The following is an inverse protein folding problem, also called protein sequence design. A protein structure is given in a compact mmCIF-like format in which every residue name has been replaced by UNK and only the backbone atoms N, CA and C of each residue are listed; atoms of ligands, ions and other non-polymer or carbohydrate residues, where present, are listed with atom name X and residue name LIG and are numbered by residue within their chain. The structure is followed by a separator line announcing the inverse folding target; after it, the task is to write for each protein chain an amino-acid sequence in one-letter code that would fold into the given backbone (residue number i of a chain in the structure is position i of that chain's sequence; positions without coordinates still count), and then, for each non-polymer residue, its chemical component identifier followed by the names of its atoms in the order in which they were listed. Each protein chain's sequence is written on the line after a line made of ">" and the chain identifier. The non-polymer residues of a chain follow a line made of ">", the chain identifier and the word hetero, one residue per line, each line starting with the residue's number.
data_IF_807552342502
#
_entry.id   IF_807552342502
#
_cell.length_a   1.000
_cell.length_b   1.000
_cell.length_c   1.000
_cell.angle_alpha   90.00
_cell.angle_beta   90.00
_cell.angle_gamma   90.00
#
_symmetry.space_group_name_H-M   'P 1'
#
loop_
_entity.id
_entity.type
_entity.pdbx_description
1 polymer ?
#
# COMPACT_ATOMS: atom_id res chain seq x y z
N UNK A 1 32.92 9.71 27.96
CA UNK A 1 32.47 10.48 27.30
C UNK A 1 30.95 10.73 27.30
N UNK A 2 30.80 11.58 28.20
CA UNK A 2 29.00 11.53 28.57
C UNK A 2 28.20 12.12 27.69
N UNK A 3 27.67 11.81 27.80
CA UNK A 3 25.95 12.08 26.62
C UNK A 3 25.61 13.58 27.37
N UNK A 4 25.94 14.51 26.11
CA UNK A 4 25.57 15.73 27.50
C UNK A 4 23.62 15.75 26.52
N UNK A 5 22.79 15.26 27.68
CA UNK A 5 21.46 15.17 28.08
C UNK A 5 20.72 15.99 28.17
N UNK A 6 20.55 17.27 26.93
CA UNK A 6 20.07 18.93 27.32
C UNK A 6 18.71 18.55 27.63
N UNK A 7 18.24 19.47 28.68
CA UNK A 7 16.86 19.69 28.95
C UNK A 7 15.62 20.62 28.37
N UNK A 8 14.86 20.41 27.21
CA UNK A 8 14.24 20.94 26.47
C UNK A 8 13.80 22.05 27.30
N UNK A 9 14.08 23.60 26.90
CA UNK A 9 13.54 24.53 27.40
C UNK A 9 11.95 24.72 27.29
N UNK A 10 11.37 24.05 26.60
CA UNK A 10 9.45 24.37 26.27
C UNK A 10 9.50 22.96 27.20
N UNK A 11 9.68 22.22 27.19
CA UNK A 11 8.98 21.12 28.17
C UNK A 11 9.77 19.90 28.84
N UNK A 12 10.64 20.35 29.16
CA UNK A 12 11.57 20.00 30.40
C UNK A 12 11.59 18.31 29.94
N UNK A 13 11.76 18.01 29.10
CA UNK A 13 11.87 16.92 28.96
C UNK A 13 13.15 16.86 28.35
N UNK A 14 14.25 15.34 28.74
CA UNK A 14 15.36 15.30 28.11
C UNK A 14 15.70 15.18 26.80
N UNK A 15 16.55 15.25 25.81
CA UNK A 15 17.05 15.28 24.62
C UNK A 15 17.92 15.48 24.04
N UNK A 16 18.38 14.99 22.82
CA UNK A 16 19.79 14.93 22.36
C UNK A 16 19.37 16.16 21.24
N UNK A 17 20.26 17.27 21.18
CA UNK A 17 20.27 18.00 20.51
C UNK A 17 20.99 17.24 19.20
N UNK A 18 20.41 18.15 17.58
CA UNK A 18 21.24 17.29 16.46
C UNK A 18 22.61 17.84 16.69
N UNK A 19 24.02 17.28 16.14
CA UNK A 19 25.55 17.86 16.11
C UNK A 19 25.17 19.06 15.20
N UNK A 20 24.23 19.26 14.57
CA UNK A 20 24.60 20.73 13.76
C UNK A 20 23.56 21.60 13.98
N UNK A 21 22.88 21.37 15.30
CA UNK A 21 21.75 22.12 15.89
C UNK A 21 22.38 23.69 16.00
N UNK A 22 21.78 24.84 15.65
CA UNK A 22 22.04 26.55 16.28
C UNK A 22 20.65 26.85 16.52
N UNK A 23 21.08 27.93 17.51
CA UNK A 23 19.55 28.51 18.11
C UNK A 23 18.62 28.03 18.58
N UNK A 24 17.76 28.13 18.26
CA UNK A 24 16.61 27.53 18.98
C UNK A 24 16.25 25.64 19.06
N UNK A 25 16.92 25.44 17.90
CA UNK A 25 17.32 24.17 17.57
C UNK A 25 18.03 23.55 18.43
N UNK A 26 19.07 24.12 19.26
CA UNK A 26 19.73 23.06 20.20
C UNK A 26 19.38 23.13 21.69
N UNK A 27 18.53 24.10 22.01
CA UNK A 27 17.59 24.05 23.16
C UNK A 27 16.19 23.76 23.07
N UNK A 28 15.59 23.42 22.21
CA UNK A 28 14.33 22.72 22.24
C UNK A 28 14.12 21.57 21.42
N UNK A 29 13.23 20.14 22.38
CA UNK A 29 12.81 19.36 21.26
C UNK A 29 12.62 19.01 20.26
N UNK A 30 12.32 18.28 18.96
CA UNK A 30 11.90 18.26 18.04
C UNK A 30 10.20 17.68 17.96
N UNK A 31 9.90 17.34 19.32
CA UNK A 31 7.85 17.64 19.24
C UNK A 31 8.18 19.13 20.01
N UNK A 32 8.63 20.17 20.33
CA UNK A 32 8.62 21.57 20.64
C UNK A 32 8.86 22.41 19.54
N UNK A 33 10.15 21.86 18.47
CA UNK A 33 10.25 22.65 17.07
C UNK A 33 9.05 23.35 16.74
N UNK A 34 8.65 24.65 16.28
CA UNK A 34 7.85 24.86 15.26
C UNK A 34 8.32 24.81 13.64
N UNK A 35 7.39 23.91 13.00
CA UNK A 35 7.68 23.45 11.39
C UNK A 35 7.46 21.85 11.20
N UNK A 36 8.09 21.23 12.28
CA UNK A 36 7.97 19.53 12.31
C UNK A 36 7.11 19.02 12.26
N UNK A 37 5.86 19.72 12.82
CA UNK A 37 4.54 18.93 12.52
C UNK A 37 3.99 19.42 11.60
N UNK A 38 4.37 20.09 10.92
CA UNK A 38 3.68 20.02 9.14
C UNK A 38 4.24 19.62 8.23
N UNK A 39 5.37 19.68 8.14
CA UNK A 39 5.89 18.12 7.31
C UNK A 39 5.52 17.03 7.37
N UNK A 40 5.84 16.48 8.80
CA UNK A 40 4.89 15.01 9.16
C UNK A 40 3.52 15.17 8.65
N UNK A 41 2.82 15.74 9.35
CA UNK A 41 1.41 15.78 8.39
C UNK A 41 1.32 16.00 6.86
N UNK A 42 1.67 16.63 6.64
CA UNK A 42 1.47 16.58 4.47
C UNK A 42 2.13 15.09 3.92
N UNK A 43 3.68 15.09 4.47
CA UNK A 43 3.65 13.68 3.99
C UNK A 43 2.45 12.77 4.46
N UNK A 44 1.94 12.52 4.77
CA UNK A 44 0.83 11.65 5.55
C UNK A 44 -0.66 12.03 4.98
N UNK A 45 -1.02 12.83 4.94
CA UNK A 45 -1.72 13.46 4.29
C UNK A 45 -1.81 13.27 2.70
N UNK A 46 -0.49 13.81 2.00
CA UNK A 46 -0.32 13.09 0.45
C UNK A 46 -0.59 11.74 0.05
N UNK A 47 0.00 10.65 1.46
CA UNK A 47 -0.07 9.52 0.90
C UNK A 47 -1.79 8.52 1.31
N UNK A 48 -2.74 9.47 1.82
CA UNK A 48 -3.84 9.19 2.43
C UNK A 48 -4.79 9.43 1.33
N UNK A 49 -4.95 10.08 0.29
CA UNK A 49 -5.29 11.07 -0.38
C UNK A 49 -5.48 9.87 -1.75
N UNK A 50 -5.01 8.70 -1.99
CA UNK A 50 -4.90 8.09 -3.34
C UNK A 50 -6.28 6.84 -3.13
N UNK A 51 -7.06 7.47 -4.09
CA UNK A 51 -8.17 6.65 -4.57
C UNK A 51 -8.80 5.34 -3.18
N UNK A 52 -10.21 6.02 -3.14
CA UNK A 52 -11.37 5.22 -2.31
C UNK A 52 -12.19 4.28 -3.36
N UNK A 53 -11.40 4.01 -4.94
CA UNK A 53 -11.92 3.16 -5.71
C UNK A 53 -10.75 2.28 -5.85
N UNK A 54 -10.47 1.73 -4.98
CA UNK A 54 -9.00 0.68 -5.19
C UNK A 54 -9.61 -0.77 -5.29
N UNK A 55 -10.20 -1.20 -6.63
CA UNK A 55 -10.20 -2.80 -6.61
C UNK A 55 -9.62 -3.35 -6.57
N UNK A 56 -9.11 -3.48 -5.20
CA UNK A 56 -8.37 -4.22 -4.22
C UNK A 56 -9.03 -6.08 -4.39
N UNK A 57 -7.74 -6.83 -4.50
CA UNK A 57 -8.23 -8.72 -4.40
C UNK A 57 -7.85 -9.19 -3.06
N UNK A 58 -9.00 -9.63 -2.92
CA UNK A 58 -9.45 -10.31 -1.71
C UNK A 58 -9.32 -11.92 -1.57
N UNK A 59 -8.38 -11.78 -0.60
CA UNK A 59 -8.41 -14.06 -0.04
C UNK A 59 -9.98 -14.31 0.06
N UNK A 60 -10.05 -15.34 -0.47
CA UNK A 60 -10.84 -16.74 -0.73
C UNK A 60 -12.55 -15.78 -1.22
N UNK A 61 -12.13 -14.59 -1.87
CA UNK A 61 -13.58 -13.74 -2.15
C UNK A 61 -13.76 -13.75 -3.96
N UNK A 62 -12.52 -14.01 -4.81
CA UNK A 62 -12.18 -14.04 -6.05
C UNK A 62 -12.63 -15.22 -6.83
N UNK A 63 -13.43 -14.70 -8.20
CA UNK A 63 -14.50 -16.11 -8.86
C UNK A 63 -12.74 -16.54 -9.32
N UNK A 64 -12.52 -17.93 -9.71
CA UNK A 64 -12.02 -18.25 -10.76
C UNK A 64 -11.46 -18.27 -12.21
N UNK A 65 -13.10 -17.53 -12.91
CA UNK A 65 -12.87 -17.14 -13.87
C UNK A 65 -12.28 -15.66 -13.91
N UNK A 66 -12.43 -14.65 -13.16
CA UNK A 66 -12.25 -13.10 -13.00
C UNK A 66 -10.66 -13.52 -12.99
N UNK A 67 -9.89 -14.21 -11.84
CA UNK A 67 -8.74 -14.56 -11.70
C UNK A 67 -7.71 -15.14 -12.99
N UNK A 68 -8.47 -15.89 -14.06
CA UNK A 68 -7.87 -16.33 -15.10
C UNK A 68 -7.90 -15.20 -16.16
N UNK A 69 -8.93 -14.18 -16.16
CA UNK A 69 -8.47 -12.86 -16.87
C UNK A 69 -7.27 -12.22 -16.59
N UNK A 70 -7.33 -11.88 -14.99
CA UNK A 70 -6.32 -11.29 -14.40
C UNK A 70 -4.69 -11.90 -15.33
N UNK A 71 -4.93 -13.23 -15.26
CA UNK A 71 -3.90 -14.06 -15.74
C UNK A 71 -3.48 -13.31 -16.99
N UNK A 72 -4.76 -13.82 -17.92
CA UNK A 72 -4.72 -12.75 -19.54
C UNK A 72 -3.66 -11.43 -19.59
N UNK A 73 -4.64 -10.77 -18.51
CA UNK A 73 -3.73 -9.42 -19.11
C UNK A 73 -2.53 -9.05 -18.23
N UNK A 74 -2.25 -10.17 -17.12
CA UNK A 74 -0.82 -10.32 -16.69
C UNK A 74 -0.24 -10.64 -16.95
N UNK A 75 0.92 -10.41 -17.58
CA UNK A 75 2.06 -11.61 -18.24
C UNK A 75 2.75 -12.80 -16.95
N UNK A 76 2.12 -13.37 -16.61
CA UNK A 76 2.33 -14.52 -15.45
C UNK A 76 2.09 -15.77 -15.99
N UNK A 77 3.22 -16.34 -16.82
CA UNK A 77 2.74 -17.38 -17.16
C UNK A 77 3.37 -19.14 -16.61
N UNK A 78 4.04 -18.55 -15.85
CA UNK A 78 4.24 -20.02 -14.73
C UNK A 78 2.85 -20.27 -14.10
N UNK A 79 3.02 -21.57 -14.39
CA UNK A 79 1.61 -22.09 -13.67
C UNK A 79 2.06 -22.56 -12.05
N UNK A 80 2.61 -22.70 -11.71
CA UNK A 80 3.27 -22.78 -10.34
C UNK A 80 3.00 -20.86 -9.42
N UNK A 81 2.97 -20.06 -10.35
CA UNK A 81 2.23 -18.69 -9.70
C UNK A 81 1.42 -18.74 -9.88
N UNK A 82 0.47 -19.42 -11.19
CA UNK A 82 -1.18 -18.95 -11.09
C UNK A 82 -1.76 -20.03 -10.23
N UNK A 83 -1.17 -21.15 -9.82
CA UNK A 83 -1.94 -22.40 -8.97
C UNK A 83 -1.32 -21.63 -7.50
N UNK A 84 -0.91 -20.62 -6.97
CA UNK A 84 -0.99 -20.18 -5.43
C UNK A 84 -1.40 -19.25 -5.65
N UNK A 85 -1.86 -18.36 -6.75
CA UNK A 85 -3.02 -16.90 -6.99
C UNK A 85 -4.20 -17.24 -6.78
N UNK A 86 -4.52 -19.13 -7.37
CA UNK A 86 -5.91 -19.37 -6.97
C UNK A 86 -6.08 -19.90 -5.84
N UNK A 87 -5.54 -20.64 -5.43
CA UNK A 87 -5.27 -20.91 -3.56
C UNK A 87 -5.40 -20.18 -2.86
N UNK A 88 -4.77 -18.79 -3.39
CA UNK A 88 -4.98 -18.12 -1.84
C UNK A 88 -6.07 -17.10 -2.24
N UNK A 89 -6.57 -16.65 -3.43
CA UNK A 89 -7.57 -15.80 -4.21
C UNK A 89 -8.92 -16.36 -4.27
N UNK A 90 -9.23 -17.67 -4.30
CA UNK A 90 -10.71 -18.14 -4.62
C UNK A 90 -10.34 -18.88 -3.93
N UNK A 91 -9.32 -19.91 -3.48
CA UNK A 91 -9.52 -21.27 -2.62
C UNK A 91 -9.42 -20.50 -0.86
N UNK A 92 -8.60 -19.04 -0.45
CA UNK A 92 -9.00 -18.70 0.73
C UNK A 92 -7.93 -19.79 1.26
N UNK A 93 -6.72 -19.82 0.64
CA UNK A 93 -5.68 -20.30 1.55
C UNK A 93 -4.55 -19.32 1.73
N UNK A 94 -3.69 -18.84 3.56
CA UNK A 94 -3.44 -17.58 3.16
C UNK A 94 -1.87 -17.80 2.97
N UNK A 95 -1.25 -17.00 2.91
CA UNK A 95 -0.34 -16.11 1.86
C UNK A 95 0.89 -17.47 2.16
N UNK A 96 1.41 -17.85 3.32
CA UNK A 96 2.38 -18.82 3.34
C UNK A 96 2.13 -20.04 3.28
N UNK A 97 0.83 -20.66 3.29
CA UNK A 97 0.53 -22.30 2.91
C UNK A 97 0.18 -21.95 1.26
N UNK A 98 -0.17 -21.18 0.78
CA UNK A 98 -0.13 -21.33 -0.15
C UNK A 98 1.07 -21.08 -1.34
N UNK A 99 2.18 -20.56 -0.59
CA UNK A 99 3.37 -20.38 -1.31
C UNK A 99 3.78 -21.60 -1.27
N UNK A 100 3.60 -22.29 0.38
CA UNK A 100 4.58 -23.75 0.55
C UNK A 100 4.13 -24.84 -0.58
N UNK A 101 2.82 -24.91 -0.47
CA UNK A 101 1.93 -25.91 -1.60
C UNK A 101 2.49 -25.88 -3.08
N UNK A 102 2.72 -24.73 -3.31
CA UNK A 102 3.07 -24.02 -4.88
C UNK A 102 4.47 -24.27 -5.07
N UNK A 103 5.48 -24.62 -4.32
CA UNK A 103 6.89 -24.29 -4.01
C UNK A 103 7.49 -22.66 -4.62
N UNK A 104 6.81 -21.59 -4.17
CA UNK A 104 7.26 -20.02 -4.66
C UNK A 104 7.82 -19.72 -3.44
N UNK A 105 8.66 -18.89 -3.59
CA UNK A 105 9.33 -18.08 -2.66
C UNK A 105 8.28 -16.93 -1.78
N UNK A 106 8.49 -16.47 -1.12
CA UNK A 106 7.85 -15.22 -0.34
C UNK A 106 7.27 -14.12 -1.43
N UNK A 107 9.38 -13.49 -1.81
CA UNK A 107 9.04 -12.41 -2.65
C UNK A 107 8.37 -12.54 -4.31
N UNK A 108 8.59 -13.71 -4.97
CA UNK A 108 7.28 -14.08 -5.87
C UNK A 108 6.30 -13.82 -5.74
N UNK A 109 5.68 -14.41 -4.71
CA UNK A 109 4.44 -14.34 -4.35
C UNK A 109 3.74 -13.05 -4.18
N UNK A 110 4.67 -12.10 -3.13
CA UNK A 110 4.18 -11.09 -3.14
C UNK A 110 4.42 -9.77 -4.08
N UNK A 111 5.31 -10.20 -5.10
CA UNK A 111 5.57 -9.77 -6.73
C UNK A 111 4.42 -9.70 -7.53
N UNK A 112 4.17 -10.97 -7.39
CA UNK A 112 2.70 -11.62 -8.54
C UNK A 112 1.73 -10.89 -7.61
N UNK A 113 1.27 -11.11 -6.65
CA UNK A 113 0.06 -10.63 -6.13
C UNK A 113 -0.31 -8.94 -6.11
N UNK A 114 0.67 -8.30 -6.00
CA UNK A 114 1.26 -7.11 -5.72
C UNK A 114 0.62 -6.86 -7.82
N UNK A 115 1.42 -7.07 -8.56
CA UNK A 115 0.94 -7.25 -10.33
C UNK A 115 -0.48 -7.66 -10.53
N UNK A 116 -0.78 -8.15 -9.84
CA UNK A 116 -2.75 -9.18 -10.22
C UNK A 116 -3.26 -7.73 -9.61
N UNK A 117 -2.95 -6.85 -8.38
CA UNK A 117 -3.35 -6.46 -7.97
C UNK A 117 -3.73 -5.17 -8.75
N UNK A 118 -2.82 -4.31 -9.39
CA UNK A 118 -2.48 -2.86 -9.77
C UNK A 118 -3.12 -3.38 -11.10
N UNK A 119 -3.53 -4.89 -11.68
CA UNK A 119 -4.45 -4.86 -12.92
C UNK A 119 -5.93 -4.99 -13.05
N UNK A 120 -6.18 -5.76 -11.60
CA UNK A 120 -7.57 -5.36 -11.32
C UNK A 120 -7.85 -4.08 -10.71
N UNK A 121 -6.79 -3.33 -10.56
CA UNK A 121 -7.38 -1.66 -10.07
C UNK A 121 -7.55 -1.01 -11.77
N UNK A 122 -6.82 -1.30 -12.57
CA UNK A 122 -6.80 -0.73 -13.59
C UNK A 122 -8.34 -1.07 -14.58
N UNK A 123 -8.56 -2.12 -14.78
CA UNK A 123 -9.70 -2.94 -15.05
C UNK A 123 -11.19 -2.52 -14.76
N UNK A 124 -11.33 -2.40 -12.90
CA UNK A 124 -12.07 -1.86 -12.27
C UNK A 124 -12.67 -0.83 -12.46
N UNK A 125 -11.43 0.37 -12.55
CA UNK A 125 -11.42 2.00 -13.44
C UNK A 125 -11.89 1.53 -14.63
N UNK A 126 -11.59 0.65 -15.50
CA UNK A 126 -12.05 1.18 -16.85
C UNK A 126 -13.33 0.91 -16.98
N UNK A 127 -13.86 -0.48 -16.75
CA UNK A 127 -15.31 -0.49 -16.44
C UNK A 127 -16.15 0.21 -16.22
N UNK A 128 -15.96 1.12 -14.62
CA UNK A 128 -16.30 2.11 -13.76
C UNK A 128 -16.57 3.32 -15.02
N UNK A 129 -15.64 3.34 -15.92
CA UNK A 129 -15.97 4.52 -16.98
C UNK A 129 -16.91 3.70 -17.94
N UNK A 130 -16.68 2.56 -18.49
CA UNK A 130 -17.47 2.06 -19.52
C UNK A 130 -18.91 2.06 -18.84
N UNK A 131 -19.50 1.52 -17.93
CA UNK A 131 -20.45 1.78 -17.31
C UNK A 131 -21.53 3.35 -17.07
N UNK A 132 -20.19 4.66 -16.19
CA UNK A 132 -20.81 5.55 -16.55
C UNK A 132 -21.28 6.33 -17.69
N UNK A 133 -20.71 5.83 -18.88
CA UNK A 133 -20.82 6.01 -20.21
C UNK A 133 -22.03 5.64 -20.79
N UNK A 134 -22.16 4.41 -20.40
CA UNK A 134 -23.43 3.87 -20.97
C UNK A 134 -24.90 4.22 -20.04
N UNK A 135 -24.83 4.22 -18.87
CA UNK A 135 -25.73 4.91 -18.04
C UNK A 135 -26.01 6.19 -18.54
N UNK A 136 -25.05 7.12 -18.93
CA UNK A 136 -25.51 8.82 -19.39
C UNK A 136 -26.12 8.36 -20.59
N UNK A 137 -25.68 7.44 -21.60
CA UNK A 137 -26.47 7.42 -22.63
C UNK A 137 -28.23 7.08 -22.59
N UNK A 138 -28.19 6.08 -22.09
CA UNK A 138 -29.32 5.77 -21.94
C UNK A 138 -30.55 6.67 -20.63
N UNK A 139 -29.92 7.40 -19.91
CA UNK A 139 -30.98 8.48 -19.20
C UNK A 139 -30.97 9.75 -19.73
N UNK A 140 -30.71 9.58 -21.20
CA UNK A 140 -30.92 11.22 -22.22
C UNK A 140 -32.19 10.63 -22.52
N UNK A 141 -32.86 9.62 -22.73
CA UNK A 141 -33.97 9.50 -23.22
C UNK A 141 -34.91 9.24 -21.70
#
# INVERSE_FOLDING_TARGET
>A
MTDIREICTKCNRKFSPLSSARGEEATTCSNCLPGITELKLEKKKRKNKRNLNKHSLFKGCEAPEDIELLFLLTRIESPEKKQAMLDHLCKGLDAVSAQVFNGISQPKFSETLKRLNEVAQITGELLERKLAKFRALHNAH
#
